data_IF_221390085271
#
_entry.id   IF_221390085271
#
_cell.length_a   1.000
_cell.length_b   1.000
_cell.length_c   1.000
_cell.angle_alpha   90.00
_cell.angle_beta   90.00
_cell.angle_gamma   90.00
#
_symmetry.space_group_name_H-M   'P 1'
#
loop_
_entity.id
_entity.type
_entity.pdbx_description
1 polymer ?
#
# COMPACT_ATOMS: atom_id res chain seq x y z
N UNK A 1 36.22 -17.56 47.59
CA UNK A 1 35.03 -18.61 47.81
C UNK A 1 33.70 -17.99 47.23
N UNK A 2 33.06 -18.69 46.96
CA UNK A 2 31.64 -18.05 46.95
C UNK A 2 31.28 -16.64 46.44
N UNK A 3 30.84 -16.48 45.01
CA UNK A 3 29.31 -17.00 44.76
C UNK A 3 28.70 -15.91 44.67
N UNK A 4 27.06 -15.10 43.86
CA UNK A 4 26.00 -14.75 43.91
C UNK A 4 25.09 -13.56 44.75
N UNK A 5 24.95 -12.72 43.99
CA UNK A 5 24.03 -12.88 42.56
C UNK A 5 23.24 -11.56 42.53
N UNK A 6 23.52 -11.59 40.97
CA UNK A 6 22.73 -10.69 40.40
C UNK A 6 21.40 -9.63 40.79
N UNK A 7 21.02 -8.63 40.48
CA UNK A 7 20.55 -7.81 40.42
C UNK A 7 19.06 -7.76 39.25
N UNK A 8 17.67 -7.93 40.72
CA UNK A 8 16.69 -8.85 39.69
C UNK A 8 14.95 -7.16 39.74
N UNK A 9 14.84 -6.47 38.22
CA UNK A 9 14.06 -6.07 37.92
C UNK A 9 13.49 -7.16 36.81
N UNK A 10 12.36 -7.99 36.57
CA UNK A 10 11.27 -6.96 36.21
C UNK A 10 9.54 -7.90 36.74
N UNK A 11 8.76 -7.72 36.11
CA UNK A 11 7.57 -8.49 35.99
C UNK A 11 6.33 -7.99 37.57
N UNK A 12 5.12 -7.65 37.24
CA UNK A 12 3.93 -7.66 36.07
C UNK A 12 2.82 -6.22 36.30
N UNK A 13 2.33 -6.27 35.33
CA UNK A 13 1.39 -6.74 34.14
C UNK A 13 -0.07 -6.47 35.33
N UNK A 14 -0.85 -5.49 35.08
CA UNK A 14 -2.12 -5.71 34.34
C UNK A 14 -2.71 -4.18 34.36
N UNK A 15 -2.24 -3.42 33.31
CA UNK A 15 -3.57 -2.50 32.77
C UNK A 15 -3.81 -3.44 31.50
N UNK A 16 -5.00 -4.16 31.82
CA UNK A 16 -5.87 -4.28 30.39
C UNK A 16 -6.83 -3.28 30.61
N UNK A 17 -6.78 -2.35 30.10
CA UNK A 17 -7.35 -0.87 29.42
C UNK A 17 -7.85 -1.88 28.43
N UNK A 18 -9.40 -1.70 28.53
CA UNK A 18 -10.91 -1.81 27.70
C UNK A 18 -9.77 -0.91 26.57
N UNK A 19 -9.66 -1.42 25.50
CA UNK A 19 -9.96 -0.81 24.03
C UNK A 19 -11.10 -1.33 23.82
N UNK A 20 -11.43 -0.58 23.16
CA UNK A 20 -13.21 -1.14 22.38
C UNK A 20 -12.34 -1.58 20.64
N UNK A 21 -12.27 -2.66 20.19
CA UNK A 21 -12.19 -3.18 19.07
C UNK A 21 -13.43 -2.41 18.00
N UNK A 22 -12.94 -0.72 17.76
CA UNK A 22 -13.25 -0.84 16.41
C UNK A 22 -13.15 0.68 16.26
N UNK A 23 -11.70 0.98 15.55
CA UNK A 23 -11.23 2.18 14.84
C UNK A 23 -10.12 1.76 14.23
N UNK A 24 -9.12 0.58 14.29
CA UNK A 24 -7.91 1.17 13.30
C UNK A 24 -7.51 -0.04 12.34
N UNK A 25 -8.25 -0.35 11.63
CA UNK A 25 -7.80 -1.15 10.94
C UNK A 25 -7.35 -0.62 8.92
N UNK A 26 -7.84 0.45 9.14
CA UNK A 26 -7.19 1.68 8.09
C UNK A 26 -5.84 2.31 8.17
N UNK A 27 -5.08 2.50 8.81
CA UNK A 27 -3.58 3.11 9.01
C UNK A 27 -2.99 2.17 8.61
N UNK A 28 -2.71 0.78 8.56
CA UNK A 28 -1.65 -0.63 8.47
C UNK A 28 -1.28 -0.75 7.00
N UNK A 29 -2.84 -0.26 6.39
CA UNK A 29 -2.51 -0.46 4.53
C UNK A 29 -2.11 0.37 3.77
N UNK A 30 -2.46 2.10 4.50
CA UNK A 30 -1.45 2.97 3.96
C UNK A 30 0.17 3.03 3.91
N UNK A 31 0.37 2.64 5.35
CA UNK A 31 1.43 2.90 6.12
C UNK A 31 2.84 1.57 4.89
N UNK A 32 1.94 0.11 4.91
CA UNK A 32 2.53 -1.06 4.27
C UNK A 32 2.53 -0.64 2.76
N UNK A 33 1.32 0.46 1.93
CA UNK A 33 1.40 0.83 0.32
C UNK A 33 3.23 1.62 0.38
N UNK A 34 3.17 2.42 1.21
CA UNK A 34 4.05 3.75 1.47
C UNK A 34 5.56 3.18 1.47
N UNK A 35 5.79 2.15 2.02
CA UNK A 35 6.58 1.25 2.36
C UNK A 35 7.02 0.48 1.18
N UNK A 36 5.91 -0.12 0.98
CA UNK A 36 6.78 -0.87 -0.33
C UNK A 36 6.77 -0.04 -1.91
N UNK A 37 6.03 0.83 -1.55
CA UNK A 37 6.60 1.91 -2.88
C UNK A 37 7.65 2.56 -2.59
N UNK A 38 8.23 2.70 -1.38
CA UNK A 38 9.70 3.34 -1.29
C UNK A 38 10.38 2.36 -2.00
N UNK A 39 10.55 0.93 -1.25
CA UNK A 39 11.30 -0.04 -1.51
C UNK A 39 11.44 -0.12 -2.99
N UNK A 40 10.29 -0.23 -4.09
CA UNK A 40 10.48 -0.42 -5.40
C UNK A 40 11.02 0.40 -5.96
N UNK A 41 10.94 2.17 -5.46
CA UNK A 41 11.66 2.48 -5.88
C UNK A 41 13.31 2.74 -5.47
N UNK A 42 13.42 2.88 -4.32
CA UNK A 42 14.98 2.31 -4.03
C UNK A 42 15.45 0.95 -4.81
N UNK A 43 14.76 -0.51 -5.31
CA UNK A 43 15.13 -1.39 -5.89
C UNK A 43 15.76 -1.31 -7.23
N UNK A 44 14.66 0.01 -7.62
CA UNK A 44 14.75 0.35 -9.87
C UNK A 44 15.94 1.43 -9.07
N UNK A 45 16.45 1.79 -8.32
CA UNK A 45 17.90 3.03 -8.01
C UNK A 45 18.93 2.36 -7.71
N UNK A 46 18.73 1.20 -7.30
CA UNK A 46 20.25 0.25 -6.91
C UNK A 46 20.37 -0.63 -8.32
N UNK A 47 19.39 -0.87 -9.47
CA UNK A 47 18.91 -1.56 -10.34
C UNK A 47 18.47 -3.04 -10.11
N UNK A 48 18.20 -3.29 -8.59
CA UNK A 48 17.50 -4.69 -8.70
C UNK A 48 16.64 -4.94 -8.76
N UNK A 49 16.10 -5.13 -9.94
CA UNK A 49 15.22 -5.62 -11.22
C UNK A 49 14.17 -6.79 -10.27
N UNK A 50 15.02 -7.61 -9.94
CA UNK A 50 14.40 -8.79 -8.93
C UNK A 50 13.89 -8.00 -7.83
N UNK A 51 14.27 -7.42 -7.42
CA UNK A 51 13.58 -6.50 -5.80
C UNK A 51 12.31 -5.73 -6.24
N UNK A 52 12.59 -5.14 -7.55
CA UNK A 52 11.43 -4.10 -7.81
C UNK A 52 10.40 -4.96 -8.55
N UNK A 53 10.63 -6.40 -8.79
CA UNK A 53 9.33 -7.23 -9.17
C UNK A 53 8.63 -7.46 -7.99
N UNK A 54 9.19 -8.33 -6.77
CA UNK A 54 8.75 -8.85 -5.72
C UNK A 54 8.07 -7.69 -5.45
N UNK A 55 8.57 -6.28 -5.25
CA UNK A 55 7.50 -5.05 -4.65
C UNK A 55 6.25 -4.64 -5.04
N UNK A 56 6.38 -4.55 -6.56
CA UNK A 56 5.30 -5.08 -7.45
C UNK A 56 4.23 -6.17 -7.24
N UNK A 57 4.70 -7.11 -6.94
CA UNK A 57 4.34 -8.54 -6.51
C UNK A 57 3.32 -8.06 -5.47
N UNK A 58 4.06 -7.49 -4.29
CA UNK A 58 3.51 -6.89 -2.94
C UNK A 58 2.47 -5.86 -3.45
N UNK A 59 2.78 -5.09 -3.77
CA UNK A 59 1.54 -3.82 -4.02
C UNK A 59 0.04 -4.26 -4.80
N UNK A 60 0.49 -5.34 -5.88
CA UNK A 60 -0.82 -5.56 -6.48
C UNK A 60 -2.14 -5.98 -5.46
N UNK A 61 -1.64 -6.71 -4.54
CA UNK A 61 -2.95 -6.87 -3.96
C UNK A 61 -3.55 -5.74 -2.72
N UNK A 62 -2.83 -4.68 -2.40
CA UNK A 62 -3.07 -3.64 -1.58
C UNK A 62 -3.64 -2.52 -2.69
N UNK A 63 -2.91 -2.32 -4.16
CA UNK A 63 -4.37 -1.40 -4.95
C UNK A 63 -5.74 -2.42 -5.29
N UNK A 64 -5.64 -3.48 -5.19
CA UNK A 64 -6.68 -4.48 -5.67
C UNK A 64 -7.70 -3.77 -4.38
N UNK A 65 -7.28 -3.88 -3.32
CA UNK A 65 -8.23 -3.64 -2.06
C UNK A 65 -8.77 -2.00 -1.66
N UNK A 66 -7.68 -1.32 -2.27
CA UNK A 66 -7.43 0.22 -2.75
C UNK A 66 -9.13 0.47 -3.91
N UNK A 67 -9.08 -0.23 -5.09
CA UNK A 67 -9.65 0.01 -5.97
C UNK A 67 -11.39 -0.99 -5.43
N UNK A 68 -11.19 -2.02 -4.33
CA UNK A 68 -12.59 -1.95 -4.00
C UNK A 68 -12.85 -1.35 -2.78
N UNK A 69 -12.46 -0.21 -1.95
CA UNK A 69 -12.71 0.51 -1.04
C UNK A 69 -13.18 1.77 -2.37
N UNK A 70 -12.75 2.27 -3.08
CA UNK A 70 -13.17 3.19 -4.07
C UNK A 70 -14.30 2.48 -4.76
N UNK A 71 -14.70 1.76 -5.11
CA UNK A 71 -15.92 0.84 -5.62
C UNK A 71 -16.82 1.34 -4.59
N UNK A 72 -16.62 1.08 -3.20
CA UNK A 72 -17.59 1.74 -2.30
C UNK A 72 -18.26 3.00 -1.87
N UNK A 73 -17.18 3.29 -1.89
CA UNK A 73 -17.07 5.17 -1.55
C UNK A 73 -17.97 5.65 -2.52
N UNK A 74 -17.99 5.06 -4.33
CA UNK A 74 -18.62 6.25 -5.42
C UNK A 74 -19.78 5.19 -5.01
N UNK A 75 -20.10 4.37 -4.50
CA UNK A 75 -21.58 4.07 -4.71
C UNK A 75 -22.48 4.47 -3.51
N UNK A 76 -21.52 5.40 -2.62
CA UNK A 76 -21.57 6.31 -1.32
C UNK A 76 -21.52 7.78 -2.15
N UNK A 77 -21.28 8.08 -2.41
CA UNK A 77 -21.11 9.36 -3.18
C UNK A 77 -22.05 9.35 -4.25
N UNK A 78 -22.34 8.46 -5.33
CA UNK A 78 -23.99 8.71 -5.93
C UNK A 78 -25.50 8.58 -4.94
N UNK A 79 -25.09 8.01 -3.88
CA UNK A 79 -26.69 8.49 -3.28
C UNK A 79 -26.50 9.74 -2.14
N UNK A 80 -25.44 10.36 -2.23
CA UNK A 80 -24.81 11.43 -1.36
C UNK A 80 -25.73 12.63 -2.11
N UNK A 81 -26.59 13.46 -1.68
CA UNK A 81 -27.38 14.78 -1.94
C UNK A 81 -26.32 15.67 -1.74
N UNK A 82 -25.02 15.60 -1.59
CA UNK A 82 -23.72 16.58 -1.44
C UNK A 82 -23.27 17.02 -2.76
N UNK A 83 -23.70 18.34 -2.80
CA UNK A 83 -23.28 19.40 -4.36
C UNK A 83 -21.67 19.72 -3.99
N UNK A 84 -21.08 19.48 -2.89
CA UNK A 84 -19.65 19.55 -2.85
C UNK A 84 -19.06 18.40 -3.42
N UNK A 85 -19.40 16.96 -3.57
CA UNK A 85 -18.84 15.70 -3.94
C UNK A 85 -19.43 16.02 -5.48
N UNK A 86 -18.27 15.61 -6.20
CA UNK A 86 -18.06 15.13 -7.86
C UNK A 86 -17.86 13.64 -8.04
N UNK A 87 -19.36 12.83 -7.90
CA UNK A 87 -18.91 11.37 -8.39
C UNK A 87 -18.68 10.84 -9.89
N UNK A 88 -18.69 11.77 -10.69
CA UNK A 88 -18.30 11.51 -12.29
C UNK A 88 -16.52 11.71 -11.98
N UNK A 89 -16.03 12.79 -11.67
CA UNK A 89 -14.72 12.80 -11.15
C UNK A 89 -13.68 11.65 -10.48
N UNK A 90 -14.41 11.83 -9.54
CA UNK A 90 -14.52 10.16 -8.31
C UNK A 90 -14.32 8.86 -9.42
N UNK A 91 -15.33 8.96 -10.36
CA UNK A 91 -15.20 7.55 -11.09
C UNK A 91 -14.12 7.73 -12.26
N UNK A 92 -13.99 8.51 -12.50
CA UNK A 92 -12.73 8.79 -13.76
C UNK A 92 -11.34 8.48 -12.81
N UNK A 93 -11.07 8.66 -11.88
CA UNK A 93 -9.72 8.59 -10.82
C UNK A 93 -9.82 6.87 -10.69
N UNK A 94 -10.78 6.54 -10.31
CA UNK A 94 -11.45 5.65 -10.07
C UNK A 94 -10.66 4.14 -11.53
N UNK A 95 -11.25 4.68 -12.28
CA UNK A 95 -11.16 4.16 -14.09
C UNK A 95 -9.62 3.93 -14.14
N UNK A 96 -8.84 4.89 -13.74
CA UNK A 96 -7.58 5.54 -14.11
C UNK A 96 -6.47 4.66 -12.89
N UNK A 97 -7.04 4.70 -12.17
CA UNK A 97 -5.93 3.85 -11.18
C UNK A 97 -6.26 2.12 -11.43
N UNK A 98 -7.67 1.78 -11.92
CA UNK A 98 -7.59 0.35 -12.68
C UNK A 98 -6.86 0.21 -13.95
N UNK A 99 -6.94 0.98 -14.85
CA UNK A 99 -5.94 0.93 -15.69
C UNK A 99 -4.05 0.86 -15.19
N UNK A 100 -3.95 1.55 -14.33
CA UNK A 100 -2.41 1.69 -13.37
C UNK A 100 -2.20 0.37 -13.01
N UNK A 101 -3.58 -0.59 -11.92
CA UNK A 101 -3.49 -2.03 -11.83
C UNK A 101 -2.72 -2.71 -12.92
N UNK A 102 -3.92 -2.36 -13.81
CA UNK A 102 -3.16 -3.53 -15.13
C UNK A 102 -1.92 -3.66 -15.82
N UNK A 103 -1.53 -2.34 -15.70
CA UNK A 103 -0.25 -2.09 -16.42
C UNK A 103 0.56 -2.82 -15.40
N UNK A 104 0.63 -2.46 -14.35
CA UNK A 104 1.98 -3.17 -13.48
C UNK A 104 1.76 -4.68 -13.40
N UNK A 105 0.23 -4.48 -13.04
CA UNK A 105 0.20 -6.78 -13.07
C UNK A 105 1.30 -7.12 -14.52
N UNK A 106 0.85 -6.62 -15.33
CA UNK A 106 1.51 -7.37 -16.49
C UNK A 106 2.90 -7.22 -16.61
N UNK A 107 3.58 -6.22 -15.41
CA UNK A 107 5.21 -6.30 -14.82
C UNK A 107 5.64 -7.43 -14.44
N UNK A 108 4.38 -8.10 -13.69
CA UNK A 108 5.32 -9.15 -12.60
C UNK A 108 5.77 -10.29 -13.67
N UNK A 109 4.58 -10.55 -14.66
CA UNK A 109 4.95 -11.88 -15.83
C UNK A 109 6.16 -11.90 -16.73
N UNK A 110 7.08 -10.38 -16.56
CA UNK A 110 8.30 -10.23 -17.31
C UNK A 110 9.57 -10.25 -16.58
N UNK A 111 10.48 -11.33 -17.27
CA UNK A 111 11.51 -10.95 -16.94
C UNK A 111 12.36 -10.00 -16.52
N UNK A 112 13.16 -10.25 -15.04
CA UNK A 112 13.72 -8.61 -14.20
C UNK A 112 14.81 -8.02 -15.40
N UNK A 113 15.05 -8.82 -16.50
CA UNK A 113 15.87 -8.03 -17.33
C UNK A 113 14.77 -6.82 -18.35
N UNK A 114 13.39 -7.54 -18.85
CA UNK A 114 12.87 -6.77 -19.18
C UNK A 114 12.10 -5.49 -18.48
N UNK A 115 11.74 -5.72 -17.00
CA UNK A 115 11.65 -4.76 -16.10
C UNK A 115 12.50 -3.83 -16.42
N UNK A 116 13.61 -3.92 -16.99
CA UNK A 116 15.10 -2.71 -16.81
C UNK A 116 14.90 -1.72 -17.42
N UNK A 117 14.06 -1.72 -19.04
CA UNK A 117 13.52 -1.01 -20.00
C UNK A 117 12.16 -0.51 -19.96
N UNK A 118 11.70 -0.44 -18.26
CA UNK A 118 10.62 0.40 -17.91
C UNK A 118 10.00 0.80 -16.46
N UNK A 119 11.67 1.08 -15.89
CA UNK A 119 11.87 1.41 -14.92
C UNK A 119 11.22 2.85 -14.47
N UNK A 120 11.48 3.72 -15.48
CA UNK A 120 11.02 5.29 -15.59
C UNK A 120 9.58 4.56 -15.77
N UNK A 121 9.05 3.85 -16.42
CA UNK A 121 6.88 3.70 -16.38
C UNK A 121 6.58 3.22 -15.17
N UNK A 122 7.40 2.34 -14.13
CA UNK A 122 6.81 1.67 -13.21
C UNK A 122 7.05 2.74 -12.01
N UNK A 123 7.80 3.78 -12.02
CA UNK A 123 8.04 4.88 -10.64
C UNK A 123 6.92 5.40 -11.46
N UNK A 124 6.73 6.33 -12.24
CA UNK A 124 5.66 7.18 -12.66
C UNK A 124 4.15 6.67 -12.50
N UNK A 125 4.20 5.33 -12.97
CA UNK A 125 2.38 4.59 -12.50
C UNK A 125 2.32 4.24 -11.22
N UNK A 126 3.16 3.82 -10.33
CA UNK A 126 2.89 3.73 -9.04
C UNK A 126 2.73 5.07 -8.06
N UNK A 127 3.46 6.11 -8.70
CA UNK A 127 3.25 7.45 -8.25
C UNK A 127 1.72 8.09 -8.33
N UNK A 128 1.46 7.67 -9.51
CA UNK A 128 0.09 8.68 -10.06
C UNK A 128 -0.86 7.59 -9.49
N UNK A 129 -0.83 6.30 -9.08
CA UNK A 129 -1.38 5.37 -8.46
C UNK A 129 -1.84 6.35 -6.92
N UNK A 130 -0.59 6.59 -6.43
CA UNK A 130 -0.74 7.21 -4.87
C UNK A 130 -1.57 8.68 -4.85
N UNK A 131 -1.17 9.81 -6.02
CA UNK A 131 -1.77 10.48 -6.20
C UNK A 131 -3.25 10.53 -5.88
N UNK A 132 -3.80 9.91 -6.50
CA UNK A 132 -5.06 9.73 -6.97
C UNK A 132 -5.88 8.78 -6.25
N UNK A 133 -5.22 8.55 -4.55
CA UNK A 133 -5.56 7.90 -3.38
C UNK A 133 -5.60 8.83 -2.63
#
# INVERSE_FOLDING_TARGET
>A
MKTSSRPLIPFLLVIALWCPQGLDAKGGVDDTFMELSQRLEEAIEVRNFQEARNAIEQLLPLMKDVLKSDKKTLAELKKSDDPEANPEEFEEDMKRKAELYNSLKKLVNISPAALRVKAELIKKEVKEFIELS
#
